data_IF_974127538572
#
_entry.id   IF_974127538572
#
_cell.length_a   1.000
_cell.length_b   1.000
_cell.length_c   1.000
_cell.angle_alpha   90.00
_cell.angle_beta   90.00
_cell.angle_gamma   90.00
#
_symmetry.space_group_name_H-M   'P 1'
#
loop_
_entity.id
_entity.type
_entity.pdbx_description
1 polymer ?
#
# COMPACT_ATOMS: atom_id res chain seq x y z
N UNK A 1 -11.89 8.09 -7.03
CA UNK A 1 -10.94 7.34 -8.37
C UNK A 1 -11.05 5.81 -8.19
N UNK A 2 -11.26 5.02 -9.10
CA UNK A 2 -11.16 3.64 -9.08
C UNK A 2 -9.89 3.32 -9.02
N UNK A 3 -8.97 3.24 -7.73
CA UNK A 3 -8.01 2.56 -7.94
C UNK A 3 -7.99 1.17 -9.01
N UNK A 4 -7.51 0.82 -9.93
CA UNK A 4 -7.40 -0.40 -10.79
C UNK A 4 -7.01 -1.23 -9.95
N UNK A 5 -7.53 -2.57 -9.72
CA UNK A 5 -6.77 -3.21 -9.10
C UNK A 5 -5.28 -3.76 -9.72
N UNK A 6 -5.20 -3.78 -10.94
CA UNK A 6 -3.87 -4.34 -11.35
C UNK A 6 -2.55 -3.34 -11.39
N UNK A 7 -2.95 -2.03 -10.32
CA UNK A 7 -1.89 -0.96 -10.45
C UNK A 7 -0.79 -1.25 -9.38
N UNK A 8 -1.63 -2.06 -8.41
CA UNK A 8 -0.99 -2.72 -6.88
C UNK A 8 -0.79 -3.92 -6.68
N UNK A 9 -0.10 -4.30 -7.88
CA UNK A 9 0.74 -5.56 -7.96
C UNK A 9 1.75 -5.67 -9.12
N UNK A 10 1.99 -4.80 -9.79
CA UNK A 10 3.77 -4.48 -10.17
C UNK A 10 4.28 -3.41 -9.30
N UNK A 11 5.55 -4.05 -8.56
CA UNK A 11 6.55 -3.74 -7.59
C UNK A 11 7.87 -3.82 -8.59
N UNK A 12 8.20 -2.35 -9.08
CA UNK A 12 9.67 -2.31 -9.35
C UNK A 12 10.60 -2.55 -8.50
N UNK A 13 11.90 -3.41 -9.12
CA UNK A 13 12.70 -3.37 -8.44
C UNK A 13 14.11 -2.66 -8.82
N UNK A 14 14.76 -2.69 -7.90
CA UNK A 14 15.66 -1.16 -8.25
C UNK A 14 16.53 -2.00 -7.68
N UNK A 15 18.10 -2.13 -8.20
CA UNK A 15 18.98 -2.74 -8.16
C UNK A 15 20.29 -1.60 -7.65
N UNK A 16 20.97 -1.68 -6.78
CA UNK A 16 21.78 -1.20 -6.28
C UNK A 16 23.35 -1.09 -5.75
N UNK A 17 24.58 -0.59 -6.14
CA UNK A 17 25.91 -1.51 -5.22
C UNK A 17 25.85 -0.59 -4.21
N UNK A 18 26.61 -0.92 -3.14
CA UNK A 18 26.96 -0.23 -1.91
C UNK A 18 27.86 -1.11 -0.92
N UNK A 19 29.30 -0.66 -1.17
CA UNK A 19 30.36 -1.19 -0.53
C UNK A 19 30.66 -2.32 -0.69
N UNK A 20 30.33 -2.47 -2.37
CA UNK A 20 30.99 -3.88 -3.20
C UNK A 20 29.85 -4.81 -3.00
N UNK A 21 28.50 -4.62 -2.60
CA UNK A 21 27.76 -5.39 -2.57
C UNK A 21 26.55 -5.20 -3.60
N UNK A 22 26.04 -5.93 -3.88
CA UNK A 22 25.08 -5.69 -5.13
C UNK A 22 23.59 -5.98 -3.85
N UNK A 23 22.71 -4.62 -4.43
CA UNK A 23 21.72 -5.31 -3.04
C UNK A 23 20.40 -4.77 -4.29
N UNK A 24 19.06 -5.51 -4.14
CA UNK A 24 17.63 -5.54 -4.76
C UNK A 24 16.94 -4.92 -4.33
N UNK A 25 16.03 -3.87 -3.93
CA UNK A 25 14.95 -3.32 -3.58
C UNK A 25 13.81 -3.20 -3.86
N UNK A 26 12.83 -3.73 -3.29
CA UNK A 26 11.57 -4.22 -3.98
C UNK A 26 10.61 -2.67 -3.56
N UNK A 27 10.63 -2.05 -4.77
CA UNK A 27 9.48 -0.79 -4.39
C UNK A 27 8.58 -0.66 -4.16
N UNK A 28 7.84 -1.06 -3.21
CA UNK A 28 6.16 -0.87 -3.25
C UNK A 28 5.96 0.02 -2.59
N UNK A 29 6.64 1.42 -2.16
CA UNK A 29 6.32 2.70 -2.06
C UNK A 29 6.25 3.36 -2.87
N UNK A 30 6.42 2.91 -4.29
CA UNK A 30 6.24 3.49 -5.27
C UNK A 30 4.92 3.16 -6.16
N UNK A 31 4.16 2.17 -5.28
CA UNK A 31 3.03 1.67 -6.01
C UNK A 31 1.87 2.80 -6.56
N UNK A 32 1.56 3.54 -4.99
CA UNK A 32 0.05 4.66 -4.87
C UNK A 32 0.66 5.48 -3.95
N UNK A 33 0.22 6.75 -3.99
CA UNK A 33 0.52 8.04 -3.37
C UNK A 33 -0.54 7.86 -1.75
N UNK A 34 -1.54 6.96 -1.90
CA UNK A 34 -2.03 6.94 -0.69
C UNK A 34 -1.57 5.25 -0.36
N UNK A 35 -1.52 4.75 -0.93
CA UNK A 35 -1.00 2.94 -0.49
C UNK A 35 0.12 2.43 -0.38
N UNK A 36 0.75 3.25 0.09
CA UNK A 36 2.53 3.22 -0.09
C UNK A 36 2.76 2.17 0.55
N UNK A 37 3.74 1.23 0.62
CA UNK A 37 4.66 0.09 0.63
C UNK A 37 3.55 -1.42 1.08
N UNK A 38 3.86 -1.91 2.17
CA UNK A 38 2.81 -3.23 2.22
C UNK A 38 1.54 -2.86 2.23
N UNK A 39 1.40 -1.80 2.79
CA UNK A 39 -0.24 -1.50 2.92
C UNK A 39 -1.05 -1.53 1.72
N UNK A 40 -0.57 -1.21 0.73
CA UNK A 40 -1.14 -1.62 -0.73
C UNK A 40 -1.76 -2.81 -0.88
N UNK A 41 -0.64 -4.04 -0.37
CA UNK A 41 -1.26 -5.34 -0.49
C UNK A 41 -1.87 -6.00 0.46
N UNK A 42 -1.96 -5.12 1.82
CA UNK A 42 -2.89 -5.74 3.25
C UNK A 42 -4.77 -5.19 2.10
N UNK A 43 -4.48 -4.29 2.14
CA UNK A 43 -5.64 -3.32 1.58
C UNK A 43 -6.20 -3.46 0.42
N UNK A 44 -5.60 -3.99 -0.57
CA UNK A 44 -6.19 -4.66 -1.82
C UNK A 44 -7.42 -5.37 -1.33
N UNK A 45 -7.03 -6.66 -0.45
CA UNK A 45 -8.67 -6.96 -0.49
C UNK A 45 -9.93 -6.19 -0.10
N UNK A 46 -9.77 -5.38 0.51
CA UNK A 46 -10.99 -4.39 0.72
C UNK A 46 -11.14 -3.38 -0.56
N UNK A 47 -10.32 -3.09 -1.59
CA UNK A 47 -10.59 -2.25 -2.50
C UNK A 47 -11.46 -3.35 -3.64
N UNK A 48 -11.27 -4.73 -4.07
CA UNK A 48 -11.74 -5.67 -4.52
C UNK A 48 -13.05 -5.80 -3.95
N UNK A 49 -13.57 -5.98 -2.68
CA UNK A 49 -14.78 -6.69 -2.42
C UNK A 49 -15.84 -5.26 -1.69
N UNK A 50 -17.21 -5.63 -1.99
CA UNK A 50 -18.38 -4.87 -1.86
C UNK A 50 -18.80 -4.79 -0.44
N UNK A 51 -18.61 -3.77 0.47
CA UNK A 51 -18.90 -3.36 1.39
C UNK A 51 -19.87 -2.11 2.20
N UNK A 52 -20.78 -2.03 1.04
CA UNK A 52 -22.20 -1.16 1.04
C UNK A 52 -22.47 -1.02 2.02
N UNK A 53 -22.94 -2.18 3.03
CA UNK A 53 -23.01 -2.20 4.21
C UNK A 53 -22.73 -1.93 5.38
N UNK A 54 -21.00 -1.79 5.47
CA UNK A 54 -20.19 -1.15 6.47
C UNK A 54 -20.40 0.40 6.88
N UNK A 55 -20.63 0.86 7.78
CA UNK A 55 -20.71 1.86 8.08
C UNK A 55 -19.76 2.78 8.82
N UNK A 56 -18.93 1.42 9.45
CA UNK A 56 -17.87 2.48 10.60
C UNK A 56 -16.64 1.39 10.51
N UNK A 57 -15.44 2.07 10.00
CA UNK A 57 -13.97 1.72 9.94
C UNK A 57 -13.41 2.09 11.07
N UNK A 58 -12.67 1.22 11.78
CA UNK A 58 -12.05 1.77 12.94
C UNK A 58 -10.76 0.87 12.85
N UNK A 59 -9.64 1.99 13.10
CA UNK A 59 -8.52 1.72 13.09
C UNK A 59 -7.51 2.22 13.96
N UNK A 60 -6.50 1.55 14.77
CA UNK A 60 -5.41 1.93 15.70
C UNK A 60 -3.90 2.38 15.29
N UNK A 61 -3.41 2.90 15.80
CA UNK A 61 -1.97 3.27 15.50
C UNK A 61 -1.34 4.15 15.96
N UNK A 62 -0.12 4.26 16.14
CA UNK A 62 0.68 5.40 16.27
C UNK A 62 0.65 6.80 15.64
N UNK A 63 1.04 7.88 16.26
CA UNK A 63 1.17 8.93 15.57
C UNK A 63 1.51 9.42 13.82
N UNK A 64 2.30 8.30 13.75
CA UNK A 64 2.41 8.73 12.56
C UNK A 64 2.28 7.09 11.50
N UNK A 65 1.59 6.18 12.30
CA UNK A 65 0.97 5.02 11.48
C UNK A 65 0.57 5.26 10.11
N UNK A 66 1.33 4.75 9.34
CA UNK A 66 1.04 4.52 7.40
C UNK A 66 -0.06 4.07 7.36
N UNK A 67 -0.13 3.06 8.16
CA UNK A 67 -1.53 2.00 7.47
C UNK A 67 -2.88 2.39 8.11
N UNK A 68 -2.77 3.85 8.93
CA UNK A 68 -4.25 4.94 9.61
C UNK A 68 -4.11 5.48 7.81
N UNK A 69 -3.13 6.14 7.65
CA UNK A 69 -3.29 6.75 6.37
C UNK A 69 -3.83 6.30 5.13
N UNK A 70 -3.20 4.75 5.06
CA UNK A 70 -3.76 4.22 3.86
C UNK A 70 -5.31 3.62 4.25
N UNK A 71 -5.67 3.60 5.22
CA UNK A 71 -6.73 3.08 5.85
C UNK A 71 -7.62 4.03 5.41
N UNK A 72 -7.54 5.46 5.73
CA UNK A 72 -8.09 6.20 5.48
C UNK A 72 -8.91 6.72 3.98
N UNK A 73 -7.98 6.05 3.39
CA UNK A 73 -8.30 5.73 1.32
C UNK A 73 -8.88 4.84 1.16
N UNK A 74 -9.61 4.31 2.28
CA UNK A 74 -10.97 3.10 1.82
C UNK A 74 -12.16 3.86 1.80
N UNK A 75 -12.28 4.36 2.16
CA UNK A 75 -13.65 5.49 2.19
C UNK A 75 -13.51 6.56 1.28
#
# INVERSE_FOLDING_TARGET
>A
MLIAPFLLAQTPVQSFEFRGQQFYLKRDDLLHPQFSGNKARKFRYFLDQDFSEVRLLIGHGSAQANSLYSMAALI
#
